data_IF_445258784898
#
_entry.id   IF_445258784898
#
_cell.length_a   1.000
_cell.length_b   1.000
_cell.length_c   1.000
_cell.angle_alpha   90.00
_cell.angle_beta   90.00
_cell.angle_gamma   90.00
#
_symmetry.space_group_name_H-M   'P 1'
#
loop_
_entity.id
_entity.type
_entity.pdbx_description
1 polymer ?
#
# COMPACT_ATOMS: atom_id res chain seq x y z
N UNK A 1 24.35 26.17 -16.84
CA UNK A 1 23.21 25.48 -15.85
C UNK A 1 21.62 25.14 -17.18
N UNK A 2 21.17 24.19 -17.37
CA UNK A 2 20.14 23.65 -17.81
C UNK A 2 18.72 23.85 -17.31
N UNK A 3 18.31 24.88 -18.05
CA UNK A 3 16.66 25.28 -17.86
C UNK A 3 15.86 23.90 -18.45
N UNK A 4 15.02 23.44 -16.89
CA UNK A 4 14.31 22.47 -17.39
C UNK A 4 13.08 23.53 -17.98
N UNK A 5 12.78 23.46 -18.97
CA UNK A 5 11.50 23.86 -19.42
C UNK A 5 10.77 22.94 -19.43
N UNK A 6 10.03 22.60 -18.35
CA UNK A 6 9.01 21.85 -18.37
C UNK A 6 7.38 22.96 -18.83
N UNK A 7 6.95 21.86 -19.91
CA UNK A 7 6.11 22.19 -20.52
C UNK A 7 5.05 22.31 -19.92
N UNK A 8 4.12 23.49 -20.38
CA UNK A 8 2.71 23.77 -19.22
C UNK A 8 2.33 22.75 -19.25
N UNK A 9 1.02 21.97 -18.36
CA UNK A 9 0.80 20.74 -18.27
C UNK A 9 -0.75 21.55 -18.92
N UNK A 10 -1.62 19.88 -19.22
CA UNK A 10 -2.58 20.10 -20.43
C UNK A 10 -3.54 21.09 -19.07
N UNK A 11 -5.22 21.65 -19.53
CA UNK A 11 -5.91 21.59 -18.07
C UNK A 11 -6.48 20.00 -17.79
N UNK A 12 -6.41 19.22 -18.56
CA UNK A 12 -6.71 17.97 -18.32
C UNK A 12 -5.96 17.08 -17.37
N UNK A 13 -4.18 17.34 -17.43
CA UNK A 13 -3.37 16.67 -16.97
C UNK A 13 -2.99 17.44 -15.65
N UNK A 14 -3.37 18.78 -15.37
CA UNK A 14 -3.35 19.52 -13.97
C UNK A 14 -4.69 18.93 -13.39
N UNK A 15 -5.78 18.61 -13.85
CA UNK A 15 -6.91 18.00 -13.27
C UNK A 15 -6.69 16.47 -12.60
N UNK A 16 -5.95 15.79 -13.50
CA UNK A 16 -5.37 14.38 -13.07
C UNK A 16 -4.71 14.41 -11.61
N UNK A 17 -3.26 15.27 -12.01
CA UNK A 17 -2.72 15.61 -11.24
C UNK A 17 -3.48 16.46 -10.08
N UNK A 18 -4.24 16.95 -9.75
CA UNK A 18 -4.63 17.22 -8.59
C UNK A 18 -5.44 16.28 -7.85
N UNK A 19 -6.13 15.42 -8.81
CA UNK A 19 -6.73 14.06 -8.11
C UNK A 19 -5.98 13.27 -7.42
N UNK A 20 -4.61 13.08 -7.98
CA UNK A 20 -3.86 12.18 -7.96
C UNK A 20 -3.25 12.98 -6.20
N UNK A 21 -2.86 14.20 -6.40
CA UNK A 21 -3.14 14.75 -4.51
C UNK A 21 -3.77 15.02 -3.58
N UNK A 22 -5.17 14.51 -3.93
CA UNK A 22 -6.20 14.50 -3.13
C UNK A 22 -6.72 13.47 -2.86
N UNK A 23 -5.81 11.87 -3.30
CA UNK A 23 -6.09 10.59 -2.54
C UNK A 23 -5.63 10.70 -1.12
N UNK A 24 -6.52 10.13 -0.26
CA UNK A 24 -6.16 9.89 1.11
C UNK A 24 -4.69 8.86 1.20
N UNK A 25 -4.73 8.11 0.48
CA UNK A 25 -3.37 6.92 0.35
C UNK A 25 -3.16 6.63 -0.98
N UNK A 26 -2.03 7.83 -1.46
CA UNK A 26 -1.30 7.42 -2.47
C UNK A 26 -0.55 5.91 -2.31
N UNK A 27 -0.88 5.17 -3.93
CA UNK A 27 0.12 4.33 -4.07
C UNK A 27 1.69 4.15 -3.57
N UNK A 28 2.26 5.52 -4.12
CA UNK A 28 3.22 5.79 -3.65
C UNK A 28 3.45 6.03 -1.91
N UNK A 29 4.58 4.76 -1.18
CA UNK A 29 4.87 4.95 -0.55
C UNK A 29 6.14 6.40 0.42
N UNK A 30 5.33 7.32 1.26
CA UNK A 30 5.98 8.34 0.64
C UNK A 30 7.53 7.78 2.22
N UNK A 31 8.74 8.27 1.58
CA UNK A 31 9.94 8.01 2.73
C UNK A 31 9.82 7.32 3.94
N UNK A 32 9.97 5.99 4.27
CA UNK A 32 8.84 5.76 5.70
C UNK A 32 10.04 5.87 6.62
N UNK A 33 9.64 6.87 7.57
CA UNK A 33 10.16 6.62 8.95
C UNK A 33 9.64 5.35 9.86
N UNK A 34 10.08 4.13 9.50
CA UNK A 34 10.22 2.94 10.30
C UNK A 34 11.03 2.71 11.09
N UNK A 35 11.06 3.01 12.33
CA UNK A 35 12.04 2.22 13.83
C UNK A 35 11.33 0.53 14.13
N UNK A 36 12.36 0.66 13.10
CA UNK A 36 12.56 -0.95 14.01
C UNK A 36 12.36 -1.51 15.58
N UNK A 37 11.85 -1.84 16.33
CA UNK A 37 11.70 -2.30 18.13
C UNK A 37 11.41 -3.54 18.17
N UNK A 38 12.09 -4.07 19.33
CA UNK A 38 12.34 -5.19 19.82
C UNK A 38 11.29 -5.52 21.09
N UNK A 39 9.99 -6.05 21.04
CA UNK A 39 9.18 -6.44 22.03
C UNK A 39 9.17 -7.37 22.73
N UNK A 40 9.41 -7.50 24.36
CA UNK A 40 9.54 -8.35 24.94
C UNK A 40 8.19 -9.07 25.27
N UNK A 41 8.43 -10.30 25.55
CA UNK A 41 7.02 -11.05 25.88
C UNK A 41 7.47 -12.35 27.34
N UNK A 42 6.53 -12.32 27.87
CA UNK A 42 6.59 -13.79 28.65
C UNK A 42 5.65 -14.55 28.51
N UNK A 43 5.89 -15.99 28.90
CA UNK A 43 5.19 -17.22 28.92
C UNK A 43 5.40 -17.69 30.09
N UNK A 44 4.86 -18.01 31.34
CA UNK A 44 5.23 -18.73 32.09
C UNK A 44 6.05 -17.82 32.61
N UNK A 45 7.26 -19.13 32.98
CA UNK A 45 8.63 -18.79 33.57
C UNK A 45 9.54 -18.61 32.08
N UNK A 46 8.82 -18.53 30.90
CA UNK A 46 10.40 -18.24 30.11
C UNK A 46 10.11 -16.66 29.32
N UNK A 47 11.27 -16.12 29.10
CA UNK A 47 10.50 -14.55 28.39
C UNK A 47 11.39 -14.44 26.98
N UNK A 48 10.64 -14.50 25.81
CA UNK A 48 11.04 -14.17 24.59
C UNK A 48 11.37 -12.31 24.14
N UNK A 49 11.54 -12.09 22.80
CA UNK A 49 11.50 -11.04 22.36
C UNK A 49 11.21 -11.01 20.61
N UNK A 50 10.58 -10.00 20.20
CA UNK A 50 10.29 -10.78 18.65
C UNK A 50 10.88 -8.83 18.25
N UNK A 51 10.99 -8.92 16.74
CA UNK A 51 11.24 -7.74 16.27
C UNK A 51 10.18 -7.33 15.60
N UNK A 52 9.54 -5.95 15.48
CA UNK A 52 8.78 -5.17 14.31
C UNK A 52 9.18 -4.04 13.89
N UNK A 53 8.76 -3.10 13.24
CA UNK A 53 8.98 -1.86 12.99
C UNK A 53 7.33 -1.16 13.83
N UNK A 54 7.82 0.40 13.62
CA UNK A 54 7.01 1.28 14.10
C UNK A 54 7.19 2.08 13.29
N UNK A 55 5.67 2.94 12.81
CA UNK A 55 6.10 4.44 12.71
C UNK A 55 6.28 5.41 13.14
N UNK A 56 7.16 6.53 13.19
CA UNK A 56 7.73 7.54 14.17
C UNK A 56 6.46 8.54 14.45
N UNK A 57 5.75 8.80 13.50
CA UNK A 57 4.53 9.58 13.41
C UNK A 57 3.19 8.41 12.49
N UNK A 58 1.91 9.31 12.63
CA UNK A 58 1.07 8.81 12.05
C UNK A 58 1.06 9.14 10.45
N UNK A 59 1.86 7.90 9.89
CA UNK A 59 2.11 7.85 8.60
C UNK A 59 1.02 7.59 7.86
N UNK A 60 1.50 7.51 6.19
CA UNK A 60 0.18 6.87 5.17
C UNK A 60 -0.27 5.83 5.73
N UNK A 61 -1.57 5.59 6.11
CA UNK A 61 -2.46 4.74 5.95
C UNK A 61 -1.96 2.90 5.50
N UNK A 62 -1.46 3.00 4.04
CA UNK A 62 -1.22 1.76 3.75
C UNK A 62 0.39 1.57 4.69
N UNK A 63 0.89 2.58 5.57
CA UNK A 63 2.52 1.95 6.14
C UNK A 63 1.20 1.55 7.65
N UNK A 64 0.32 2.18 8.21
CA UNK A 64 -0.37 1.80 9.15
C UNK A 64 -1.34 0.70 9.04
N UNK A 65 -1.77 -0.13 7.88
CA UNK A 65 -1.84 -0.85 7.50
C UNK A 65 -1.38 -2.46 7.72
N UNK A 66 0.02 -1.86 6.87
CA UNK A 66 0.83 -2.92 6.72
C UNK A 66 1.64 -3.09 8.04
N UNK A 67 1.41 -1.94 8.97
CA UNK A 67 2.22 -2.12 10.37
C UNK A 67 1.14 -2.87 11.03
N UNK A 68 0.20 -2.58 11.31
CA UNK A 68 -1.11 -3.66 12.15
C UNK A 68 -0.96 -4.90 11.57
N UNK A 69 -1.19 -5.21 10.08
CA UNK A 69 -1.37 -6.80 9.57
C UNK A 69 0.10 -7.59 9.97
N UNK A 70 1.38 -6.52 9.59
CA UNK A 70 2.64 -7.25 9.87
C UNK A 70 2.86 -7.64 11.66
N UNK A 71 1.94 -6.55 12.33
CA UNK A 71 2.19 -6.98 13.95
C UNK A 71 1.45 -8.25 14.29
N UNK A 72 0.38 -8.27 13.39
CA UNK A 72 -0.85 -9.10 13.38
C UNK A 72 -0.89 -10.68 13.22
N UNK A 73 0.32 -10.68 12.44
CA UNK A 73 1.02 -12.11 12.24
C UNK A 73 2.31 -12.63 12.70
N UNK A 74 3.45 -11.66 13.20
CA UNK A 74 4.18 -11.70 14.19
C UNK A 74 3.80 -11.79 15.63
N UNK A 75 2.05 -11.49 16.08
CA UNK A 75 2.13 -11.46 17.35
C UNK A 75 1.22 -12.89 16.96
N UNK A 76 0.31 -13.22 16.72
CA UNK A 76 -0.43 -14.88 16.51
C UNK A 76 0.71 -15.77 15.77
N UNK A 77 1.81 -15.67 15.37
CA UNK A 77 3.29 -16.42 15.00
C UNK A 77 3.71 -17.12 16.64
N UNK A 78 3.61 -16.22 17.64
CA UNK A 78 3.28 -16.75 19.06
C UNK A 78 2.12 -17.09 20.19
N UNK A 79 2.69 -18.43 20.64
CA UNK A 79 1.57 -19.31 21.50
C UNK A 79 1.43 -18.32 22.72
N UNK A 80 0.63 -17.73 22.51
CA UNK A 80 0.01 -16.33 23.32
C UNK A 80 -1.44 -16.68 24.10
N UNK A 81 -1.95 -16.37 24.85
CA UNK A 81 -3.34 -16.14 25.73
C UNK A 81 -3.57 -15.07 24.90
N UNK A 82 -4.82 -14.54 24.47
CA UNK A 82 -5.60 -13.70 23.77
C UNK A 82 -5.60 -12.29 24.75
N UNK A 83 -5.10 -12.32 25.76
CA UNK A 83 -4.88 -11.23 26.54
C UNK A 83 -3.49 -11.01 26.30
N UNK A 84 -2.47 -11.51 26.56
CA UNK A 84 -1.48 -11.39 26.27
C UNK A 84 -0.97 -10.94 25.07
N UNK A 85 -2.26 -11.01 23.62
CA UNK A 85 -1.68 -10.90 22.20
C UNK A 85 -2.25 -9.60 22.24
N UNK A 86 -3.51 -9.31 23.24
CA UNK A 86 -3.83 -7.82 22.94
C UNK A 86 -2.83 -6.92 23.73
N UNK A 87 -2.30 -7.24 24.74
CA UNK A 87 -1.16 -6.33 25.36
C UNK A 87 -0.24 -6.01 24.42
N UNK A 88 0.38 -7.00 23.94
CA UNK A 88 1.19 -6.69 22.87
C UNK A 88 0.66 -5.85 20.85
N UNK A 89 -0.39 -6.10 21.13
CA UNK A 89 -1.15 -4.93 20.16
C UNK A 89 -1.48 -3.67 20.65
N UNK A 90 -1.98 -3.43 21.97
CA UNK A 90 -1.72 -2.13 22.62
C UNK A 90 -0.80 -1.16 22.79
N UNK A 91 0.63 -1.96 22.85
CA UNK A 91 1.49 -1.66 22.75
C UNK A 91 2.16 -1.05 21.41
N UNK A 92 1.71 -1.77 20.08
CA UNK A 92 2.25 -1.38 19.26
C UNK A 92 1.67 -0.02 18.48
N UNK A 93 0.38 0.07 18.42
CA UNK A 93 -0.37 1.21 17.87
C UNK A 93 -0.04 2.71 18.16
N UNK A 94 -0.30 3.43 17.75
CA UNK A 94 0.04 4.69 17.85
C UNK A 94 -1.45 5.37 18.39
N UNK A 95 -1.63 6.26 19.52
CA UNK A 95 -2.70 7.10 20.34
C UNK A 95 -3.94 6.92 19.37
N UNK A 96 -3.75 7.31 18.28
CA UNK A 96 -5.35 7.62 17.58
C UNK A 96 -5.88 6.24 17.08
N UNK A 97 -5.11 5.42 16.34
CA UNK A 97 -5.41 3.86 16.07
C UNK A 97 -5.44 3.16 17.79
N UNK A 98 -5.10 3.47 18.71
CA UNK A 98 -4.35 2.55 20.26
C UNK A 98 -6.32 2.81 20.73
N UNK A 99 -6.76 4.12 20.71
CA UNK A 99 -7.92 4.45 20.85
C UNK A 99 -9.29 3.61 19.66
N UNK A 100 -9.01 3.69 18.93
CA UNK A 100 -10.17 2.71 18.01
C UNK A 100 -9.80 1.34 18.20
N UNK A 101 -8.59 0.52 18.31
CA UNK A 101 -8.49 -0.84 18.79
C UNK A 101 -9.33 -0.67 20.36
N UNK A 102 -9.06 -0.11 21.36
CA UNK A 102 -9.28 0.07 22.67
C UNK A 102 -11.23 0.18 22.34
N UNK A 103 -11.42 1.01 21.81
CA UNK A 103 -12.68 1.04 21.52
C UNK A 103 -13.85 -0.47 21.05
N UNK A 104 -13.11 -0.53 19.85
CA UNK A 104 -13.53 -1.90 19.37
C UNK A 104 -13.43 -3.22 20.70
N UNK A 105 -12.15 -3.70 21.31
CA UNK A 105 -12.18 -4.53 21.93
C UNK A 105 -13.00 -4.45 23.56
N UNK A 106 -13.26 -3.20 23.28
CA UNK A 106 -13.94 -2.74 24.47
C UNK A 106 -15.78 -3.27 24.58
N UNK A 107 -15.47 -3.13 23.19
CA UNK A 107 -17.43 -3.46 22.64
C UNK A 107 -17.22 -4.79 22.58
N UNK A 108 -16.29 -5.79 22.10
CA UNK A 108 -16.22 -7.07 21.92
C UNK A 108 -16.39 -7.67 23.40
N UNK A 109 -15.68 -7.32 24.17
CA UNK A 109 -15.59 -7.67 25.60
C UNK A 109 -17.17 -7.38 26.85
N UNK A 110 -17.56 -6.41 26.05
CA UNK A 110 -19.02 -6.33 26.22
C UNK A 110 -20.01 -6.97 25.58
N UNK A 111 -20.20 -7.35 24.80
CA UNK A 111 -20.69 -8.67 24.00
C UNK A 111 -20.73 -9.58 24.04
N UNK A 112 -19.14 -10.60 25.20
CA UNK A 112 -18.77 -11.67 25.37
C UNK A 112 -19.72 -11.65 26.77
N UNK A 113 -19.33 -10.85 27.46
CA UNK A 113 -19.93 -10.07 29.14
C UNK A 113 -21.91 -10.35 28.95
N UNK A 114 -21.99 -10.19 27.75
CA UNK A 114 -23.28 -9.84 27.47
C UNK A 114 -24.44 -11.52 26.97
N UNK A 115 -23.13 -12.72 26.99
CA UNK A 115 -23.60 -13.79 26.99
C UNK A 115 -24.21 -14.48 28.40
N UNK A 116 -25.90 -14.56 28.67
CA UNK A 116 -26.13 -15.09 29.71
C UNK A 116 -25.34 -16.59 29.81
N UNK A 117 -24.96 -16.72 31.23
CA UNK A 117 -24.56 -18.21 31.97
C UNK A 117 -26.05 -19.08 31.62
N UNK A 118 -26.50 -19.24 30.34
CA UNK A 118 -27.60 -20.19 30.71
C UNK A 118 -27.59 -21.68 30.27
N UNK A 119 -27.07 -22.40 31.05
CA UNK A 119 -27.34 -24.50 30.51
C UNK A 119 -26.51 -24.97 30.18
N UNK A 120 -25.52 -25.33 30.23
CA UNK A 120 -25.11 -26.80 30.13
C UNK A 120 -25.05 -26.98 27.54
N UNK A 121 -24.46 -25.96 26.90
CA UNK A 121 -23.99 -26.61 26.31
C UNK A 121 -22.59 -25.88 26.14
N UNK A 122 -21.33 -26.43 25.98
CA UNK A 122 -20.03 -25.77 25.68
C UNK A 122 -20.35 -24.60 24.04
N UNK A 123 -20.03 -23.63 24.49
CA UNK A 123 -20.34 -22.62 23.56
C UNK A 123 -19.17 -22.85 22.49
N UNK A 124 -18.99 -23.22 21.72
CA UNK A 124 -17.82 -23.26 20.69
C UNK A 124 -17.98 -22.20 19.91
N UNK A 125 -18.52 -21.26 20.24
CA UNK A 125 -18.24 -19.71 19.54
C UNK A 125 -17.17 -19.35 19.70
N UNK A 126 -16.29 -19.70 18.43
CA UNK A 126 -15.20 -19.18 18.25
C UNK A 126 -15.60 -17.98 17.53
N UNK A 127 -15.87 -16.64 18.06
CA UNK A 127 -16.23 -15.22 17.78
C UNK A 127 -15.16 -14.50 17.25
N UNK A 128 -14.66 -14.71 16.52
CA UNK A 128 -13.35 -14.37 15.87
C UNK A 128 -13.42 -12.85 15.97
N UNK A 129 -12.05 -12.20 16.70
CA UNK A 129 -11.73 -11.09 16.61
C UNK A 129 -11.11 -10.54 15.56
N UNK A 130 -11.98 -10.28 14.51
CA UNK A 130 -11.21 -9.81 13.12
C UNK A 130 -10.80 -8.41 13.36
N UNK A 131 -9.83 -8.43 13.23
CA UNK A 131 -8.92 -7.01 13.19
C UNK A 131 -9.19 -6.32 12.01
N UNK A 132 -9.37 -7.19 10.89
CA UNK A 132 -10.03 -6.54 9.66
C UNK A 132 -10.64 -5.53 9.47
N UNK A 133 -12.15 -6.20 9.95
CA UNK A 133 -13.12 -5.40 10.26
C UNK A 133 -13.14 -3.94 10.84
N UNK A 134 -12.35 -4.60 12.24
CA UNK A 134 -11.85 -3.05 13.54
C UNK A 134 -11.59 -2.14 13.07
N UNK A 135 -10.46 -2.51 11.79
CA UNK A 135 -9.74 -1.59 10.96
C UNK A 135 -10.99 -1.25 9.80
N UNK A 136 -11.15 -1.85 9.07
CA UNK A 136 -12.32 -0.90 7.92
C UNK A 136 -13.00 -0.30 8.92
N UNK A 137 -13.71 -0.58 9.79
CA UNK A 137 -14.50 0.51 10.86
C UNK A 137 -13.97 1.49 10.64
N UNK A 138 -12.41 1.91 11.49
CA UNK A 138 -12.19 2.49 11.87
C UNK A 138 -11.50 3.40 11.07
N UNK A 139 -11.31 3.20 9.97
CA UNK A 139 -11.46 3.72 8.64
C UNK A 139 -12.06 4.46 8.22
N UNK A 140 -13.19 3.63 7.46
CA UNK A 140 -14.05 4.06 7.18
C UNK A 140 -15.05 5.08 8.71
N UNK A 141 -14.53 5.27 10.17
CA UNK A 141 -14.84 6.68 10.68
C UNK A 141 -14.32 7.51 10.42
N UNK A 142 -13.08 7.55 9.71
CA UNK A 142 -12.15 8.79 9.95
C UNK A 142 -12.07 9.70 8.41
N UNK A 143 -13.22 8.73 7.40
CA UNK A 143 -12.57 9.28 5.59
C UNK A 143 -14.44 9.19 5.91
N UNK A 144 -14.54 9.66 4.30
CA UNK A 144 -15.56 10.24 3.74
C UNK A 144 -16.26 9.91 2.64
N UNK A 145 -17.29 10.01 1.20
CA UNK A 145 -17.67 9.50 0.32
C UNK A 145 -16.52 10.36 -0.78
N UNK A 146 -16.04 11.85 -0.09
CA UNK A 146 -15.40 12.15 -1.02
C UNK A 146 -14.14 12.17 -1.28
N UNK A 147 -13.74 10.95 -0.28
CA UNK A 147 -12.20 10.36 0.04
C UNK A 147 -12.11 9.09 -0.65
N UNK A 148 -12.96 7.95 -0.79
CA UNK A 148 -13.14 7.01 -1.68
C UNK A 148 -13.38 7.76 -3.21
N UNK A 149 -14.07 8.41 -3.25
CA UNK A 149 -13.97 8.97 -5.03
C UNK A 149 -12.56 9.73 -5.16
N UNK A 150 -12.07 10.17 -4.80
CA UNK A 150 -10.64 11.15 -4.53
C UNK A 150 -10.00 9.85 -4.94
N UNK A 151 -9.69 8.58 -3.97
CA UNK A 151 -8.77 7.61 -4.14
C UNK A 151 -9.14 6.82 -5.12
N UNK A 152 -10.20 6.64 -5.89
CA UNK A 152 -10.98 5.61 -6.89
C UNK A 152 -10.04 6.56 -8.32
N UNK A 153 -10.92 7.62 -8.43
CA UNK A 153 -10.27 8.82 -8.77
C UNK A 153 -9.10 8.96 -9.60
N UNK A 154 -8.20 9.06 -8.15
CA UNK A 154 -6.57 8.99 -8.59
C UNK A 154 -6.24 8.02 -8.42
N UNK A 155 -6.73 6.68 -8.39
CA UNK A 155 -6.06 5.53 -8.87
C UNK A 155 -5.87 5.69 -10.48
N UNK A 156 -6.85 6.03 -11.05
CA UNK A 156 -7.08 6.12 -12.99
C UNK A 156 -5.94 6.61 -13.24
N UNK A 157 -5.35 7.54 -12.16
CA UNK A 157 -4.67 9.05 -13.13
C UNK A 157 -3.34 8.94 -12.17
N UNK A 158 -2.82 7.95 -11.53
CA UNK A 158 -1.64 7.27 -11.13
C UNK A 158 -0.65 6.85 -11.92
N UNK A 159 0.64 7.68 -11.85
CA UNK A 159 1.61 6.91 -12.67
C UNK A 159 2.74 6.50 -11.72
N UNK A 160 3.28 5.03 -12.49
CA UNK A 160 4.35 4.75 -11.90
C UNK A 160 5.56 6.05 -11.22
N UNK A 161 6.41 5.57 -10.69
CA UNK A 161 7.79 6.77 -10.38
C UNK A 161 8.63 6.36 -10.48
N UNK A 162 9.62 6.96 -11.29
CA UNK A 162 11.21 6.23 -11.93
C UNK A 162 11.76 5.80 -11.61
N UNK A 163 11.47 5.75 -9.82
CA UNK A 163 12.40 5.37 -9.00
C UNK A 163 12.40 4.04 -8.38
N UNK A 164 11.04 3.11 -8.54
CA UNK A 164 10.54 1.99 -7.94
C UNK A 164 10.55 1.14 -8.85
N UNK A 165 10.89 -0.07 -8.62
CA UNK A 165 10.92 -1.60 -9.52
C UNK A 165 9.60 -1.32 -9.92
N UNK A 166 9.52 -2.80 -10.88
CA UNK A 166 7.56 -2.85 -11.54
C UNK A 166 7.33 -3.69 -10.99
N UNK A 167 7.94 -4.60 -10.22
CA UNK A 167 7.45 -5.24 -8.80
C UNK A 167 6.69 -4.58 -7.63
N UNK A 168 7.45 -3.82 -7.48
CA UNK A 168 7.43 -2.48 -6.41
C UNK A 168 6.18 -2.03 -6.68
N UNK A 169 6.18 -1.44 -7.52
CA UNK A 169 4.82 -0.65 -8.43
C UNK A 169 3.77 -1.56 -8.29
N UNK A 170 3.84 -2.40 -8.48
CA UNK A 170 2.34 -3.46 -8.74
C UNK A 170 2.07 -3.81 -7.24
N UNK A 171 2.84 -4.00 -6.32
CA UNK A 171 2.27 -4.13 -4.54
C UNK A 171 1.70 -2.78 -4.03
N UNK A 172 2.34 -1.44 -4.19
CA UNK A 172 2.20 -0.52 -4.12
C UNK A 172 1.13 0.05 -4.38
N UNK A 173 0.10 -0.34 -6.05
CA UNK A 173 -1.01 0.03 -6.78
C UNK A 173 -1.75 -1.03 -5.94
N UNK A 174 -1.75 -2.49 -5.86
CA UNK A 174 -2.55 -3.43 -5.03
C UNK A 174 -3.04 -2.43 -3.86
N UNK A 175 -2.03 -2.04 -2.81
CA UNK A 175 -2.56 -1.85 -1.33
C UNK A 175 -3.58 -0.45 -1.41
N UNK A 176 -3.42 0.16 -2.38
CA UNK A 176 -3.57 1.46 -2.89
C UNK A 176 -5.37 1.27 -3.37
N UNK A 177 -5.44 -0.07 -3.51
CA UNK A 177 -7.09 -0.88 -4.63
C UNK A 177 -7.74 -1.54 -3.32
N UNK A 178 -6.36 -2.31 -2.69
CA UNK A 178 -7.62 -2.47 -1.49
C UNK A 178 -8.00 -1.15 -0.41
N UNK A 179 -6.61 -0.77 -0.06
CA UNK A 179 -7.27 0.31 0.83
C UNK A 179 -8.40 1.62 0.63
N UNK A 180 -8.66 1.34 -0.90
CA UNK A 180 -10.04 2.17 -1.44
C UNK A 180 -11.22 1.65 -1.13
N UNK A 181 -11.16 -0.09 -1.03
CA UNK A 181 -12.38 -0.64 -0.13
C UNK A 181 -12.83 -0.57 1.07
N UNK A 182 -11.39 -0.05 1.68
CA UNK A 182 -11.84 0.08 3.28
C UNK A 182 -12.52 1.38 3.49
N UNK A 183 -12.39 2.22 2.53
CA UNK A 183 -13.02 3.63 2.69
C UNK A 183 -14.85 3.84 2.58
N UNK A 184 -15.39 4.57 3.18
CA UNK A 184 -16.46 4.84 3.04
C UNK A 184 -17.22 5.30 2.14
N UNK A 185 -18.15 4.79 1.14
CA UNK A 185 -18.87 5.50 -0.09
C UNK A 185 -19.46 4.46 -0.96
N UNK A 186 -20.37 4.93 -2.04
CA UNK A 186 -21.03 4.12 -2.97
C UNK A 186 -19.77 3.82 -3.90
N UNK A 187 -18.68 4.79 -4.36
CA UNK A 187 -17.93 4.27 -5.61
C UNK A 187 -17.47 3.30 -5.81
N UNK A 188 -17.19 2.12 -7.15
CA UNK A 188 -16.62 1.64 -7.46
C UNK A 188 -15.77 1.33 -7.60
N UNK A 189 -14.48 0.29 -6.59
CA UNK A 189 -13.47 -0.03 -7.11
C UNK A 189 -13.05 -1.15 -8.33
N UNK A 190 -12.22 -0.03 -8.66
CA UNK A 190 -11.60 -1.04 -10.13
C UNK A 190 -11.58 -2.52 -9.83
N UNK A 191 -11.84 -3.17 -10.90
CA UNK A 191 -11.90 -5.04 -10.40
C UNK A 191 -11.34 -5.04 -11.97
N UNK A 192 -11.29 -6.68 -11.71
CA UNK A 192 -10.59 -7.74 -13.18
C UNK A 192 -10.04 -6.77 -14.00
N UNK A 193 -10.89 -6.74 -15.27
CA UNK A 193 -10.30 -6.10 -16.41
C UNK A 193 -10.27 -4.46 -16.48
N UNK A 194 -11.13 -3.81 -15.67
CA UNK A 194 -11.03 -2.13 -15.13
C UNK A 194 -9.79 -1.95 -14.26
N UNK A 195 -9.51 -3.04 -13.58
CA UNK A 195 -8.27 -2.63 -12.56
C UNK A 195 -7.08 -3.02 -13.88
N UNK A 196 -6.85 -4.32 -14.10
CA UNK A 196 -5.93 -3.89 -15.27
C UNK A 196 -5.69 -3.43 -15.80
N UNK A 197 -6.21 -2.72 -17.01
CA UNK A 197 -6.58 -1.43 -17.53
C UNK A 197 -6.21 -0.57 -17.00
N UNK A 198 -6.14 0.07 -15.38
CA UNK A 198 -6.04 1.11 -15.27
C UNK A 198 -4.40 0.72 -14.52
N UNK A 199 -3.58 -0.08 -13.99
CA UNK A 199 -2.78 -0.36 -13.95
C UNK A 199 -1.97 -0.25 -15.11
N UNK A 200 -2.14 -0.75 -16.33
CA UNK A 200 -1.56 -0.79 -17.37
C UNK A 200 -1.24 0.76 -17.65
N UNK A 201 -2.06 1.39 -17.97
CA UNK A 201 -2.56 2.71 -17.91
C UNK A 201 -1.56 3.65 -17.15
N UNK A 202 -1.26 2.92 -15.86
CA UNK A 202 -0.10 3.80 -15.15
C UNK A 202 1.16 3.86 -15.58
N UNK A 203 1.79 3.20 -16.35
CA UNK A 203 2.82 3.29 -17.14
C UNK A 203 2.96 4.21 -18.50
N UNK A 204 4.36 4.47 -18.89
CA UNK A 204 5.03 5.04 -19.93
C UNK A 204 4.01 4.93 -21.12
N UNK A 205 2.82 5.73 -21.75
CA UNK A 205 1.95 5.56 -23.12
C UNK A 205 2.76 4.72 -24.25
N UNK A 206 4.43 5.21 -24.15
CA UNK A 206 4.99 4.28 -25.31
C UNK A 206 5.05 2.94 -25.59
N UNK A 207 5.29 2.40 -24.03
CA UNK A 207 5.28 0.86 -23.45
C UNK A 207 4.02 0.04 -23.62
N UNK A 208 2.83 1.32 -23.05
CA UNK A 208 1.60 0.82 -22.81
C UNK A 208 0.99 0.47 -24.65
N UNK A 209 1.56 1.55 -25.54
CA UNK A 209 1.36 0.87 -27.00
C UNK A 209 1.59 -0.10 -27.48
N UNK A 210 3.48 -0.25 -27.27
CA UNK A 210 4.52 -1.53 -27.51
C UNK A 210 3.45 -3.00 -26.91
N UNK A 211 3.07 -2.87 -25.72
CA UNK A 211 2.37 -3.92 -25.39
C UNK A 211 0.61 -4.18 -25.88
N UNK A 212 0.03 -3.24 -26.09
CA UNK A 212 -0.51 -3.55 -27.02
C UNK A 212 -0.56 -3.52 -28.45
N UNK A 213 0.03 -3.19 -29.12
CA UNK A 213 0.53 -4.07 -29.85
C UNK A 213 1.08 -6.03 -30.16
N UNK A 214 1.91 -6.09 -28.99
CA UNK A 214 2.19 -7.53 -29.09
C UNK A 214 1.04 -8.64 -28.57
N UNK A 215 1.20 -7.88 -27.11
CA UNK A 215 -0.16 -8.62 -26.71
C UNK A 215 -1.87 -8.42 -26.99
N UNK A 216 -1.90 -7.76 -27.85
CA UNK A 216 -3.52 -7.02 -28.40
C UNK A 216 -4.53 -6.37 -27.09
N UNK A 217 -5.22 -5.82 -27.59
CA UNK A 217 -5.98 -4.39 -26.59
C UNK A 217 -7.17 -5.03 -26.07
N UNK A 218 -7.40 -6.29 -26.16
CA UNK A 218 -8.41 -7.60 -25.04
C UNK A 218 -6.96 -7.59 -24.30
N UNK A 219 -7.98 -7.44 -22.48
CA UNK A 219 -7.43 -7.88 -21.02
C UNK A 219 -7.97 -8.79 -20.38
N UNK A 220 -8.74 -9.67 -21.24
CA UNK A 220 -9.83 -10.69 -20.71
C UNK A 220 -9.13 -11.96 -20.57
N UNK A 221 -7.82 -12.12 -21.22
CA UNK A 221 -7.17 -12.99 -21.02
C UNK A 221 -5.74 -12.98 -20.39
N UNK A 222 -5.43 -11.59 -19.82
CA UNK A 222 -4.39 -11.17 -19.10
C UNK A 222 -4.33 -11.42 -18.04
N UNK A 223 -3.54 -11.30 -16.96
CA UNK A 223 -3.19 -10.98 -16.26
C UNK A 223 -2.41 -10.07 -15.36
N UNK A 224 -1.58 -9.49 -13.97
CA UNK A 224 -1.42 -8.70 -13.66
C UNK A 224 0.41 -8.47 -13.63
N UNK A 225 0.52 -9.62 -13.73
CA UNK A 225 1.93 -10.58 -13.57
C UNK A 225 2.60 -10.34 -15.13
N UNK A 226 1.50 -10.31 -16.12
CA UNK A 226 2.18 -10.17 -17.82
C UNK A 226 2.15 -8.99 -18.02
N UNK A 227 2.09 -7.59 -17.61
CA UNK A 227 1.75 -6.09 -17.46
C UNK A 227 3.03 -5.93 -16.64
N UNK A 228 3.42 -6.72 -15.57
CA UNK A 228 4.57 -6.30 -15.11
C UNK A 228 5.80 -6.87 -15.18
N UNK A 229 5.64 -8.02 -16.04
CA UNK A 229 6.81 -8.93 -16.24
C UNK A 229 7.39 -7.91 -17.78
N UNK A 230 6.36 -7.61 -18.93
CA UNK A 230 6.26 -6.55 -19.41
C UNK A 230 6.92 -5.60 -19.57
N UNK A 231 6.67 -5.25 -18.30
CA UNK A 231 7.50 -3.07 -18.05
C UNK A 231 8.41 -3.52 -17.61
N UNK A 232 9.29 -4.26 -17.06
CA UNK A 232 10.18 -5.00 -16.47
C UNK A 232 11.16 -4.95 -17.27
N UNK A 233 11.15 -5.70 -18.74
CA UNK A 233 11.66 -5.75 -19.90
C UNK A 233 11.73 -4.43 -20.46
N UNK A 234 11.19 -3.61 -20.46
CA UNK A 234 10.84 -2.48 -21.16
C UNK A 234 11.91 -1.55 -20.43
N UNK A 235 11.78 -1.57 -18.81
CA UNK A 235 12.83 -0.67 -18.21
C UNK A 235 14.00 -1.24 -17.99
N UNK A 236 14.15 -2.68 -18.01
CA UNK A 236 15.88 -2.93 -18.02
C UNK A 236 16.61 -2.38 -19.63
N UNK A 237 16.09 -2.48 -20.59
CA UNK A 237 16.40 -1.94 -22.43
C UNK A 237 16.46 -0.93 -21.95
N UNK A 238 15.30 0.14 -21.51
CA UNK A 238 15.71 1.65 -21.07
C UNK A 238 16.31 2.15 -20.10
N UNK A 239 17.36 1.34 -19.42
CA UNK A 239 18.48 1.54 -18.64
C UNK A 239 19.74 1.33 -19.11
N UNK A 240 19.77 0.16 -19.71
CA UNK A 240 20.96 -0.36 -20.69
C UNK A 240 21.26 1.02 -21.76
N UNK A 241 20.38 1.00 -22.47
CA UNK A 241 20.83 2.27 -23.48
C UNK A 241 20.49 3.78 -22.94
N UNK A 242 19.96 4.09 -21.89
CA UNK A 242 20.42 5.48 -21.08
C UNK A 242 21.95 5.16 -20.66
N UNK A 243 22.53 4.16 -20.00
CA UNK A 243 24.05 3.58 -19.45
C UNK A 243 24.77 4.17 -20.97
N UNK A 244 24.37 3.31 -22.41
CA UNK A 244 25.12 3.29 -23.53
C UNK A 244 25.48 4.44 -24.06
N UNK A 245 24.59 5.40 -23.50
CA UNK A 245 24.20 6.69 -23.91
C UNK A 245 25.10 7.64 -23.31
N UNK A 246 25.15 7.50 -22.01
CA UNK A 246 26.12 8.36 -21.09
C UNK A 246 27.48 7.96 -21.03
N UNK A 247 27.78 6.53 -21.15
CA UNK A 247 29.35 6.30 -21.74
C UNK A 247 29.58 7.03 -23.49
N UNK A 248 28.73 6.77 -23.97
CA UNK A 248 28.83 7.86 -25.25
C UNK A 248 29.28 9.06 -25.47
N UNK A 249 28.19 9.80 -24.68
CA UNK A 249 28.60 11.44 -23.86
C UNK A 249 29.66 11.73 -22.81
N UNK A 250 30.19 11.01 -22.42
CA UNK A 250 31.88 10.52 -21.75
C UNK A 250 33.03 10.73 -22.16
N UNK A 251 32.77 9.99 -23.03
CA UNK A 251 33.85 9.37 -24.12
C UNK A 251 33.93 10.60 -25.11
N UNK A 252 32.92 11.33 -26.03
CA UNK A 252 32.63 12.38 -26.57
C UNK A 252 33.34 13.45 -25.91
N UNK A 253 32.89 14.49 -24.35
CA UNK A 253 33.71 14.84 -23.86
C UNK A 253 34.97 14.88 -23.84
N UNK A 254 35.45 13.59 -23.47
CA UNK A 254 36.77 13.23 -23.15
C UNK A 254 38.01 13.94 -24.67
N UNK A 255 37.00 13.36 -25.78
CA UNK A 255 37.93 13.82 -26.88
C UNK A 255 37.39 15.16 -27.56
N UNK A 256 36.71 16.10 -26.57
CA UNK A 256 36.54 17.72 -26.63
C UNK A 256 37.65 18.59 -25.52
N UNK A 257 38.48 17.46 -24.53
CA UNK A 257 39.57 18.54 -24.39
C UNK A 257 40.58 18.85 -25.04
N UNK A 258 41.40 19.66 -25.61
CA UNK A 258 42.22 19.67 -25.90
C UNK A 258 43.79 19.55 -24.89
N UNK A 259 44.52 19.40 -25.52
CA UNK A 259 45.73 18.86 -24.59
C UNK A 259 46.80 20.09 -24.13
N UNK A 260 46.24 20.82 -23.29
CA UNK A 260 47.09 22.07 -22.88
C UNK A 260 48.50 21.49 -21.93
#
# INVERSE_FOLDING_TARGET
MTNSFSKPMTPEEERRQQKRQLMPFPPVQEEKERKIKNFKYAVGAQSGYFSHWRLRRAGPPADMIAHVMGYAKSVADLQLSHEQQSVLYRKCLTDTALTAYDKALAKYRARIAAVPAQGDQPAQMAVDFDITACLKTFVGSRTTEVARFNQVEGLKVSRKPRKIECHEWEDDYLVAVEAAEWLRGTHPVPEGVALLRHYLDSYPANWVTEYEKIHGKTLDDKEMGDVTSFMHDRAVEADSAASRNQQRQKATVAKGKPSS
#
